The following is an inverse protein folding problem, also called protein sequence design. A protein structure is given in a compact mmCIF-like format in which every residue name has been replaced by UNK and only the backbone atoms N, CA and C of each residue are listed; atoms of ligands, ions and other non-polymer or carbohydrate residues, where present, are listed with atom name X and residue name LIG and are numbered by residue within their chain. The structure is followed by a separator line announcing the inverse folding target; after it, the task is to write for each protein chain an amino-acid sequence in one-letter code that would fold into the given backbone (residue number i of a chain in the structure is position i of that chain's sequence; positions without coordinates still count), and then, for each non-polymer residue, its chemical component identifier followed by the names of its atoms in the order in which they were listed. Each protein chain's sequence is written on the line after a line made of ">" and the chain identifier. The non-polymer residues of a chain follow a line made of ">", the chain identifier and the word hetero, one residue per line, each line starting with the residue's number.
data_IF_813937921153
#
_entry.id   IF_813937921153
#
_cell.length_a   1.000
_cell.length_b   1.000
_cell.length_c   1.000
_cell.angle_alpha   90.00
_cell.angle_beta   90.00
_cell.angle_gamma   90.00
#
_symmetry.space_group_name_H-M   'P 1'
#
loop_
_entity.id
_entity.type
_entity.pdbx_description
1 polymer ?
#
# COMPACT_ATOMS: atom_id res chain seq x y z
N UNK A 1 -24.60 5.53 9.37
CA UNK A 1 -24.12 6.55 9.38
C UNK A 1 -23.08 6.87 8.01
N UNK A 2 -23.43 8.18 7.79
CA UNK A 2 -23.38 8.46 6.24
C UNK A 2 -21.58 8.08 6.10
N UNK A 3 -21.45 7.93 4.92
CA UNK A 3 -19.72 7.72 4.57
C UNK A 3 -19.43 9.38 4.29
N UNK A 4 -18.04 9.32 4.52
CA UNK A 4 -17.39 11.11 3.79
C UNK A 4 -17.13 10.47 3.00
N UNK A 5 -17.81 11.59 2.06
CA UNK A 5 -17.19 12.06 0.38
C UNK A 5 -15.59 12.27 0.71
N UNK A 6 -14.64 11.55 -0.34
CA UNK A 6 -13.74 11.66 -0.53
C UNK A 6 -13.05 12.36 -1.88
N UNK A 7 -12.63 13.73 -2.32
CA UNK A 7 -13.02 14.42 -3.53
C UNK A 7 -11.19 14.51 -3.88
N UNK A 8 -10.98 14.77 -5.66
CA UNK A 8 -9.24 15.06 -5.83
C UNK A 8 -8.80 16.06 -4.91
N UNK A 9 -9.33 16.97 -4.86
CA UNK A 9 -9.33 18.11 -3.86
C UNK A 9 -8.68 18.16 -2.58
N UNK A 10 -9.24 16.91 -1.89
CA UNK A 10 -9.23 16.59 -0.34
C UNK A 10 -7.60 15.36 -0.29
N UNK A 11 -7.58 14.97 -1.83
CA UNK A 11 -6.32 13.98 -1.87
C UNK A 11 -4.88 14.91 -2.15
N UNK A 12 -5.26 16.17 -2.98
CA UNK A 12 -4.17 17.10 -3.61
C UNK A 12 -3.60 17.96 -2.31
N UNK A 13 -4.75 18.47 -1.56
CA UNK A 13 -4.71 19.10 -0.02
C UNK A 13 -3.49 18.29 0.92
N UNK A 14 -3.58 16.51 0.78
CA UNK A 14 -2.49 15.87 1.85
C UNK A 14 -1.29 15.84 1.31
N UNK A 15 -1.24 15.26 -0.39
CA UNK A 15 -0.17 14.73 -1.34
C UNK A 15 0.85 15.56 -1.08
N UNK A 16 -0.20 17.30 -1.49
CA UNK A 16 0.96 18.62 -1.30
C UNK A 16 1.93 18.45 -0.41
N UNK A 17 1.77 17.86 1.28
CA UNK A 17 2.69 18.21 2.20
C UNK A 17 3.61 16.23 2.23
N UNK A 18 2.89 15.23 1.77
CA UNK A 18 3.38 14.10 2.05
C UNK A 18 4.32 13.99 1.16
N UNK A 19 3.87 14.70 -0.42
CA UNK A 19 5.55 14.02 -1.09
C UNK A 19 6.36 14.86 -0.97
N UNK A 20 6.79 16.09 -0.52
CA UNK A 20 8.40 17.20 -0.15
C UNK A 20 8.46 16.64 1.15
N UNK A 21 7.97 16.00 1.69
CA UNK A 21 8.17 15.73 3.46
C UNK A 21 8.77 14.05 3.76
N UNK A 22 8.16 13.49 2.53
CA UNK A 22 7.92 11.79 3.16
C UNK A 22 8.49 11.36 1.74
N UNK A 23 7.65 11.33 0.33
CA UNK A 23 8.09 10.69 -0.58
C UNK A 23 9.31 11.30 -0.97
N UNK A 24 10.06 12.52 -1.69
CA UNK A 24 11.09 13.17 -1.86
C UNK A 24 11.92 12.21 -0.66
N UNK A 25 12.20 12.78 0.20
CA UNK A 25 13.68 12.25 1.48
C UNK A 25 13.76 10.57 1.02
N UNK A 26 12.30 9.72 0.84
CA UNK A 26 12.48 8.63 0.62
C UNK A 26 13.28 8.07 -0.55
N UNK A 27 13.38 8.80 -1.67
CA UNK A 27 13.43 8.20 -3.12
C UNK A 27 15.11 8.77 -3.01
N UNK A 28 15.02 10.34 -3.06
CA UNK A 28 16.55 11.14 -2.55
C UNK A 28 17.20 10.54 -1.90
N UNK A 29 17.50 9.40 -0.66
CA UNK A 29 18.25 8.85 -0.37
C UNK A 29 18.95 7.82 -0.40
N UNK A 30 18.33 7.32 -0.83
CA UNK A 30 18.75 6.12 -1.67
C UNK A 30 19.46 6.24 -2.77
N UNK A 31 18.73 7.25 -3.56
CA UNK A 31 19.26 7.61 -4.83
C UNK A 31 20.98 8.56 -3.86
N UNK A 32 21.19 9.58 -3.46
CA UNK A 32 22.29 9.93 -3.22
C UNK A 32 23.23 9.18 -2.71
N UNK A 33 22.91 8.01 -1.88
CA UNK A 33 23.62 6.88 -1.25
C UNK A 33 24.29 5.99 -2.60
N UNK A 34 23.56 5.64 -3.66
CA UNK A 34 24.13 5.50 -4.33
C UNK A 34 25.07 6.49 -5.67
N UNK A 35 24.76 8.16 -5.43
CA UNK A 35 25.75 8.42 -6.09
C UNK A 35 27.16 8.47 -4.87
N UNK A 36 26.84 8.80 -3.99
CA UNK A 36 28.26 9.18 -2.98
C UNK A 36 28.54 7.93 -2.53
N UNK A 37 28.43 6.64 -3.57
CA UNK A 37 29.92 6.04 -2.94
C UNK A 37 29.47 4.90 -4.00
N UNK A 38 30.02 3.53 -3.81
CA UNK A 38 30.57 2.65 -4.84
C UNK A 38 28.91 1.73 -5.24
N UNK A 39 27.80 1.95 -4.33
CA UNK A 39 27.30 0.88 -4.71
C UNK A 39 26.32 1.25 -5.68
N UNK A 40 25.62 0.26 -6.42
CA UNK A 40 24.76 0.07 -7.92
C UNK A 40 23.30 0.23 -7.62
N UNK A 41 22.58 0.36 -8.37
CA UNK A 41 21.11 0.43 -8.06
C UNK A 41 20.56 -1.20 -7.97
N UNK A 42 21.41 -2.24 -8.00
CA UNK A 42 20.93 -3.62 -8.16
C UNK A 42 21.34 -4.07 -6.56
N UNK A 43 22.57 -2.97 -5.70
CA UNK A 43 22.93 -2.93 -4.47
C UNK A 43 21.90 -2.50 -3.61
N UNK A 44 20.43 -2.39 -3.98
CA UNK A 44 19.58 -1.77 -3.31
C UNK A 44 18.58 -2.35 -3.54
N UNK A 45 18.44 -3.25 -5.00
CA UNK A 45 17.40 -4.22 -5.02
C UNK A 45 16.62 -3.61 -6.37
N UNK A 46 17.12 -2.78 -6.86
CA UNK A 46 16.59 -2.04 -7.68
C UNK A 46 17.29 -2.59 -9.14
N UNK A 47 16.30 -3.71 -9.56
CA UNK A 47 16.72 -4.74 -10.60
C UNK A 47 15.24 -5.66 -11.07
N UNK A 48 15.10 -5.75 -12.52
CA UNK A 48 13.97 -6.89 -12.44
C UNK A 48 14.59 -8.31 -12.68
N UNK A 49 14.37 -9.33 -11.89
CA UNK A 49 14.80 -10.67 -10.76
C UNK A 49 13.98 -11.56 -11.86
N UNK A 50 13.38 -10.66 -13.38
CA UNK A 50 12.60 -11.97 -14.34
C UNK A 50 11.08 -11.81 -14.34
N UNK A 51 10.42 -12.38 -15.55
CA UNK A 51 8.96 -12.36 -15.59
C UNK A 51 8.44 -13.44 -14.76
N UNK A 52 8.96 -14.70 -14.49
CA UNK A 52 8.52 -15.46 -13.23
C UNK A 52 8.00 -15.05 -12.26
N UNK A 53 8.58 -13.61 -11.64
CA UNK A 53 8.29 -13.06 -10.05
C UNK A 53 7.15 -12.49 -10.49
N UNK A 54 6.65 -11.88 -11.87
CA UNK A 54 5.68 -11.06 -11.79
C UNK A 54 3.70 -11.48 -11.59
N UNK A 55 3.70 -12.67 -12.40
CA UNK A 55 2.90 -13.51 -12.01
C UNK A 55 2.40 -13.85 -11.05
N UNK A 56 3.07 -14.08 -10.02
CA UNK A 56 2.87 -14.57 -8.48
C UNK A 56 3.17 -13.30 -7.79
N UNK A 57 3.89 -12.60 -8.01
CA UNK A 57 3.33 -10.93 -7.18
C UNK A 57 1.84 -10.62 -7.56
N UNK A 58 1.97 -10.13 -8.69
CA UNK A 58 0.22 -9.84 -8.83
C UNK A 58 -0.59 -10.56 -8.03
N UNK A 59 -0.45 -11.81 -8.52
CA UNK A 59 -1.43 -12.83 -7.88
C UNK A 59 -1.70 -12.53 -5.99
N UNK A 60 -0.51 -12.56 -5.73
CA UNK A 60 -0.16 -12.53 -4.02
C UNK A 60 -1.22 -10.99 -3.85
N UNK A 61 -0.58 -9.98 -4.67
CA UNK A 61 -1.01 -8.14 -4.83
C UNK A 61 -2.37 -8.70 -4.79
N UNK A 62 -3.38 -9.10 -5.66
CA UNK A 62 -4.63 -9.36 -5.62
C UNK A 62 -5.44 -9.89 -4.87
N UNK A 63 -4.36 -10.86 -3.77
CA UNK A 63 -5.07 -11.59 -2.05
C UNK A 63 -5.28 -10.68 -1.28
N UNK A 64 -3.79 -9.84 -1.23
CA UNK A 64 -3.48 -9.11 -0.44
C UNK A 64 -4.39 -7.44 -0.24
N UNK A 65 -4.83 -6.95 -1.36
CA UNK A 65 -5.05 -6.19 -1.86
C UNK A 65 -7.02 -6.28 -1.19
N UNK A 66 -7.35 -7.64 -1.49
CA UNK A 66 -8.17 -8.09 -0.86
C UNK A 66 -8.87 -8.39 0.61
N UNK A 67 -7.97 -8.98 1.22
CA UNK A 67 -7.43 -8.77 2.45
C UNK A 67 -7.41 -7.48 3.07
N UNK A 68 -6.57 -6.79 2.79
CA UNK A 68 -5.97 -5.33 3.57
C UNK A 68 -7.81 -4.47 3.17
N UNK A 69 -8.38 -5.01 1.91
CA UNK A 69 -9.94 -3.87 1.96
C UNK A 69 -10.48 -5.05 3.30
N UNK A 70 -10.77 -6.13 3.07
CA UNK A 70 -11.88 -6.92 4.30
C UNK A 70 -11.33 -6.48 5.34
N UNK A 71 -10.08 -6.33 6.26
CA UNK A 71 -9.26 -5.71 6.79
C UNK A 71 -10.14 -4.54 7.75
N UNK A 72 -10.01 -3.35 6.50
CA UNK A 72 -10.50 -2.21 6.50
C UNK A 72 -11.34 -1.94 7.07
N UNK A 73 -13.00 -2.60 6.28
CA UNK A 73 -14.07 -2.81 6.93
C UNK A 73 -14.20 -3.98 8.09
N UNK A 74 -13.60 -4.80 8.36
CA UNK A 74 -14.62 -5.42 9.37
C UNK A 74 -13.46 -5.19 10.48
N UNK A 75 -12.33 -4.51 10.46
CA UNK A 75 -11.17 -4.32 11.84
C UNK A 75 -11.11 -2.92 12.11
N UNK A 76 -10.94 -1.87 10.94
CA UNK A 76 -10.73 -0.39 11.14
C UNK A 76 -11.92 0.02 11.43
N UNK A 77 -12.88 -0.25 10.46
CA UNK A 77 -14.19 0.31 10.41
C UNK A 77 -14.21 1.55 9.81
N UNK A 78 -13.29 1.98 8.81
CA UNK A 78 -12.81 3.67 8.41
C UNK A 78 -14.28 3.19 7.31
N UNK A 79 -14.81 4.53 7.23
CA UNK A 79 -15.71 4.98 6.53
C UNK A 79 -15.36 6.50 5.72
N UNK A 80 -14.86 5.73 4.43
CA UNK A 80 -14.57 6.75 2.99
C UNK A 80 -15.47 5.81 2.30
N UNK A 81 -15.80 7.05 1.22
CA UNK A 81 -16.46 6.87 -0.44
C UNK A 81 -15.92 7.91 -1.12
N UNK A 82 -14.61 7.61 -1.44
CA UNK A 82 -13.29 8.64 -2.72
C UNK A 82 -14.40 8.44 -4.06
N UNK A 83 -14.73 9.23 -4.90
CA UNK A 83 -14.86 9.76 -5.79
C UNK A 83 -14.32 8.81 -7.01
N UNK A 84 -15.19 8.56 -8.32
CA UNK A 84 -14.07 7.80 -9.20
C UNK A 84 -12.77 8.44 -9.86
N UNK A 85 -12.88 10.02 -9.71
CA UNK A 85 -11.56 10.73 -10.60
C UNK A 85 -10.33 10.23 -9.24
N UNK A 86 -11.14 10.32 -7.61
CA UNK A 86 -10.22 10.59 -6.83
C UNK A 86 -9.44 9.05 -5.98
N UNK A 87 -9.98 8.37 -6.49
CA UNK A 87 -9.84 6.76 -6.90
C UNK A 87 -8.18 6.67 -7.63
N UNK A 88 -8.78 7.24 -9.18
CA UNK A 88 -7.30 7.18 -10.06
C UNK A 88 -6.43 8.03 -9.37
N UNK A 89 -6.43 9.14 -9.06
CA UNK A 89 -5.08 9.65 -8.67
C UNK A 89 -4.92 9.20 -7.05
N UNK A 90 -5.51 8.26 -6.41
CA UNK A 90 -4.83 8.12 -5.20
C UNK A 90 -4.16 6.69 -5.55
N UNK A 91 -4.38 5.93 -6.18
CA UNK A 91 -4.21 4.52 -6.66
C UNK A 91 -3.24 4.82 -7.66
N UNK A 92 -2.61 5.85 -8.20
CA UNK A 92 -1.84 5.95 -9.72
C UNK A 92 -0.48 6.53 -8.15
N UNK A 93 -0.85 7.22 -7.27
CA UNK A 93 -0.23 7.95 -6.00
C UNK A 93 0.92 6.66 -5.34
N UNK A 94 -0.07 5.75 -4.90
CA UNK A 94 -0.08 4.71 -4.08
C UNK A 94 1.51 3.84 -5.22
N UNK A 95 1.13 3.53 -5.97
CA UNK A 95 1.13 2.35 -7.03
C UNK A 95 2.62 3.22 -7.45
N UNK A 96 2.82 4.24 -7.95
CA UNK A 96 3.92 5.18 -8.43
C UNK A 96 4.86 5.75 -8.09
N UNK A 97 4.44 5.87 -6.86
CA UNK A 97 5.29 7.04 -5.86
C UNK A 97 5.96 6.24 -4.28
N UNK A 98 4.29 5.91 -3.21
CA UNK A 98 4.56 5.31 -2.17
C UNK A 98 4.98 4.23 -2.00
N UNK A 99 4.55 3.47 -3.14
CA UNK A 99 4.77 1.73 -2.82
C UNK A 99 6.63 1.83 -3.05
N UNK A 100 7.15 2.23 -4.38
CA UNK A 100 8.44 2.48 -4.70
C UNK A 100 8.99 3.06 -3.54
N UNK A 101 8.67 4.17 -3.02
CA UNK A 101 9.64 4.91 -1.90
C UNK A 101 9.89 3.86 -1.16
N UNK A 102 8.54 3.74 -0.15
CA UNK A 102 8.79 2.79 0.97
C UNK A 102 9.78 1.71 0.57
N UNK A 103 9.27 0.75 -0.07
CA UNK A 103 10.42 -0.42 -0.50
C UNK A 103 11.58 -0.17 -0.38
N UNK A 104 11.82 1.36 -1.40
CA UNK A 104 13.72 1.14 -1.53
C UNK A 104 14.46 1.56 -0.13
N UNK A 105 13.68 2.27 1.11
CA UNK A 105 13.89 2.20 2.48
C UNK A 105 13.51 1.18 3.09
N UNK A 106 12.44 0.85 3.18
CA UNK A 106 12.57 -0.20 4.14
C UNK A 106 13.59 -1.85 4.01
N UNK A 107 13.40 -2.02 2.25
CA UNK A 107 13.65 -3.43 1.70
C UNK A 107 15.03 -3.05 1.33
N UNK A 108 15.46 -2.40 0.54
CA UNK A 108 16.30 -1.92 -0.46
C UNK A 108 17.75 -1.31 0.55
N UNK A 109 17.33 -0.57 1.52
CA UNK A 109 18.41 -0.12 2.12
C UNK A 109 18.30 -1.04 3.93
N UNK A 110 17.17 -0.71 4.37
CA UNK A 110 17.18 -1.62 5.93
C UNK A 110 17.39 -2.83 5.80
N UNK A 111 17.12 -3.46 4.40
CA UNK A 111 17.21 -5.20 4.55
C UNK A 111 18.48 -4.99 3.47
N UNK A 112 18.32 -5.25 2.21
CA UNK A 112 19.62 -5.37 1.28
C UNK A 112 20.83 -4.93 1.89
N UNK A 113 20.73 -3.53 2.11
CA UNK A 113 22.24 -2.97 2.12
C UNK A 113 22.69 -3.61 4.26
N UNK A 114 21.63 -3.06 4.71
CA UNK A 114 21.75 -3.29 6.70
C UNK A 114 22.34 -5.19 6.81
N UNK A 115 21.15 -5.86 5.94
CA UNK A 115 21.11 -7.58 6.22
C UNK A 115 22.75 -7.74 5.74
N UNK A 116 23.80 -7.05 4.84
CA UNK A 116 25.11 -7.42 4.65
C UNK A 116 25.86 -7.10 6.25
N UNK A 117 25.20 -7.09 6.89
CA UNK A 117 26.07 -6.22 8.03
C UNK A 117 25.75 -7.22 9.72
N UNK A 118 24.64 -7.33 9.71
CA UNK A 118 23.87 -7.53 10.78
C UNK A 118 23.12 -9.20 10.29
N UNK A 119 23.18 -9.46 9.33
CA UNK A 119 22.25 -10.63 8.65
C UNK A 119 21.01 -10.68 8.55
N UNK A 120 20.66 -10.92 7.27
CA UNK A 120 19.11 -11.17 6.81
C UNK A 120 18.02 -11.15 7.69
N UNK A 121 17.60 -12.15 8.37
CA UNK A 121 17.09 -12.45 9.62
C UNK A 121 16.70 -11.39 10.34
N UNK A 122 17.68 -10.78 11.11
CA UNK A 122 17.79 -9.54 12.05
C UNK A 122 17.48 -8.34 11.38
N UNK A 123 18.09 -7.91 10.17
CA UNK A 123 17.43 -7.02 9.50
C UNK A 123 16.17 -6.81 8.81
N UNK A 124 15.21 -7.97 9.01
CA UNK A 124 13.85 -8.30 8.66
C UNK A 124 13.42 -7.55 9.64
N UNK A 125 13.47 -8.24 10.80
CA UNK A 125 12.99 -8.14 11.99
C UNK A 125 13.20 -6.52 11.94
N UNK A 126 14.19 -5.92 12.40
CA UNK A 126 14.41 -4.54 12.13
C UNK A 126 13.43 -3.83 11.67
N UNK A 127 14.21 -3.85 10.12
CA UNK A 127 12.93 -3.15 9.19
C UNK A 127 11.16 -3.27 9.20
N UNK A 128 11.20 -4.20 9.74
CA UNK A 128 9.23 -4.74 10.09
C UNK A 128 9.17 -3.77 11.44
N UNK A 129 9.70 -3.94 12.22
CA UNK A 129 9.35 -2.99 13.36
C UNK A 129 9.40 -1.40 13.14
N UNK A 130 10.82 -0.80 12.46
CA UNK A 130 10.60 0.31 11.79
C UNK A 130 9.52 0.76 11.42
N UNK A 131 9.27 -0.17 10.13
CA UNK A 131 7.99 -0.01 9.33
C UNK A 131 6.49 0.04 10.40
N UNK A 132 6.18 -0.55 11.15
CA UNK A 132 4.89 -0.48 11.40
C UNK A 132 5.12 1.13 12.54
N UNK A 133 5.98 1.38 13.01
CA UNK A 133 6.18 2.25 13.68
C UNK A 133 6.43 3.63 13.61
N UNK A 134 6.84 3.76 12.21
CA UNK A 134 6.68 4.82 11.15
C UNK A 134 5.17 5.40 11.08
N UNK A 135 4.42 4.39 10.72
CA UNK A 135 2.71 4.79 10.89
C UNK A 135 2.48 5.47 12.70
N UNK A 136 3.05 5.32 13.38
CA UNK A 136 2.68 5.75 14.83
C UNK A 136 2.17 7.55 14.77
N UNK A 137 3.20 7.88 13.87
CA UNK A 137 3.10 9.61 13.95
C UNK A 137 2.02 10.09 13.22
N UNK A 138 1.36 9.31 11.92
CA UNK A 138 0.35 9.63 11.42
C UNK A 138 -0.99 9.25 11.89
N UNK A 139 -0.87 8.74 13.60
CA UNK A 139 -1.96 8.56 14.60
C UNK A 139 -2.88 7.49 13.71
N UNK A 140 -2.06 6.59 13.32
CA UNK A 140 -3.13 5.41 12.99
C UNK A 140 -2.94 4.70 14.02
N UNK A 141 -4.28 3.64 14.52
CA UNK A 141 -4.55 3.60 15.42
C UNK A 141 -4.15 1.94 15.46
N UNK A 142 -3.77 1.44 16.86
CA UNK A 142 -2.83 0.07 16.99
C UNK A 142 -3.40 -1.33 16.27
N UNK A 143 -4.59 -1.22 15.82
CA UNK A 143 -5.06 -2.38 14.81
C UNK A 143 -4.30 -2.00 13.62
N UNK A 144 -4.20 -0.65 12.91
CA UNK A 144 -3.78 -0.90 11.84
C UNK A 144 -2.43 -0.78 11.97
N UNK A 145 -1.59 -0.10 12.76
CA UNK A 145 0.00 -0.22 13.06
C UNK A 145 0.30 -1.82 12.50
N UNK A 146 -0.32 -2.39 13.29
CA UNK A 146 -0.18 -4.19 13.70
C UNK A 146 -0.45 -4.49 12.22
N UNK A 147 -1.41 -4.31 11.31
CA UNK A 147 -1.94 -4.94 10.21
C UNK A 147 -0.55 -4.71 9.32
N UNK A 148 -0.70 -3.36 9.39
CA UNK A 148 0.83 -2.84 8.50
C UNK A 148 2.40 -3.05 8.44
N UNK A 149 2.78 -4.00 9.93
CA UNK A 149 3.46 -4.08 10.43
C UNK A 149 3.58 -6.15 9.87
N UNK A 150 2.65 -6.55 10.04
CA UNK A 150 2.11 -7.95 9.50
C UNK A 150 2.52 -7.99 7.71
N UNK A 151 2.14 -6.60 7.66
CA UNK A 151 2.30 -6.62 5.92
C UNK A 151 3.72 -6.70 5.27
N UNK A 152 4.72 -5.62 6.30
CA UNK A 152 5.61 -4.77 6.28
C UNK A 152 6.64 -6.41 6.10
N UNK A 153 6.31 -7.60 7.11
CA UNK A 153 7.72 -8.84 7.64
C UNK A 153 6.65 -9.46 6.13
N UNK A 154 5.47 -9.63 5.73
CA UNK A 154 5.49 -10.25 4.80
C UNK A 154 6.33 -9.63 3.15
N UNK A 155 6.33 -7.88 3.19
CA UNK A 155 6.99 -7.84 2.00
C UNK A 155 8.63 -7.75 2.21
N UNK A 156 8.38 -7.94 3.26
CA UNK A 156 10.57 -8.00 3.88
C UNK A 156 10.82 -9.45 2.91
N UNK A 157 9.55 -10.30 3.44
CA UNK A 157 10.24 -12.05 3.29
C UNK A 157 10.20 -11.73 1.54
N UNK A 158 9.03 -11.42 0.78
CA UNK A 158 8.92 -11.16 -0.90
C UNK A 158 10.43 -10.83 -1.49
N UNK A 159 10.68 -10.24 -0.59
CA UNK A 159 12.17 -9.66 -1.43
C UNK A 159 13.15 -10.35 -0.82
N UNK A 160 13.61 -10.93 0.46
CA UNK A 160 14.61 -11.67 0.63
C UNK A 160 14.06 -13.12 -0.80
N UNK A 161 12.97 -13.90 -0.50
CA UNK A 161 12.84 -15.34 -1.66
C UNK A 161 12.71 -14.65 -2.95
N UNK A 162 12.96 -13.45 -3.39
CA UNK A 162 12.58 -12.62 -5.14
C UNK A 162 14.15 -12.83 -5.33
N UNK A 163 15.10 -12.83 -4.50
CA UNK A 163 16.76 -12.66 -4.52
C UNK A 163 16.95 -11.37 -4.52
N UNK A 164 16.01 -10.46 -2.94
CA UNK A 164 16.46 -9.37 -3.15
C UNK A 164 16.10 -8.18 -4.10
N UNK A 165 14.82 -8.93 -5.18
CA UNK A 165 14.49 -7.79 -6.13
C UNK A 165 13.20 -6.94 -5.68
N UNK A 166 13.39 -5.57 -5.59
CA UNK A 166 12.00 -4.38 -5.15
C UNK A 166 10.67 -4.62 -5.80
N UNK A 167 10.78 -5.56 -7.36
CA UNK A 167 9.72 -5.42 -8.08
C UNK A 167 8.79 -6.07 -7.47
N UNK A 168 8.73 -7.64 -6.81
CA UNK A 168 7.92 -8.54 -6.13
C UNK A 168 6.92 -7.61 -4.88
N UNK A 169 8.06 -6.68 -4.06
CA UNK A 169 7.04 -6.27 -3.04
C UNK A 169 7.11 -4.78 -3.12
N UNK A 170 7.25 -4.33 -4.06
CA UNK A 170 6.37 -2.78 -4.59
C UNK A 170 5.04 -2.92 -5.11
N UNK A 171 5.29 -4.53 -6.25
CA UNK A 171 3.54 -4.45 -6.61
C UNK A 171 2.75 -5.01 -5.58
N UNK A 172 2.85 -5.95 -4.44
CA UNK A 172 2.25 -6.24 -3.81
C UNK A 172 1.85 -5.41 -2.52
N UNK A 173 2.85 -4.19 -2.22
CA UNK A 173 2.10 -3.63 -1.47
C UNK A 173 1.45 -2.57 -1.97
N UNK A 174 1.65 -2.35 -3.47
CA UNK A 174 1.11 -0.78 -4.57
C UNK A 174 -0.54 -1.77 -4.28
N UNK A 175 -0.53 -2.89 -4.06
CA UNK A 175 -1.99 -3.68 -4.67
C UNK A 175 -3.03 -3.57 -2.81
N UNK A 176 -1.57 -3.60 -1.60
CA UNK A 176 -2.05 -4.22 -0.52
C UNK A 176 -2.55 -2.32 0.36
N UNK A 177 -1.66 -1.06 -0.48
CA UNK A 177 -2.32 0.21 -0.10
C UNK A 177 -3.39 0.20 -0.98
N UNK A 178 -3.55 0.25 -2.22
CA UNK A 178 -5.15 0.18 -2.74
C UNK A 178 -5.85 -0.19 -2.15
N UNK A 179 -5.97 -1.74 -1.93
CA UNK A 179 -7.34 -2.00 -1.41
C UNK A 179 -7.20 -1.70 0.20
N UNK A 180 -6.43 -1.48 0.97
CA UNK A 180 -6.58 -0.27 2.28
C UNK A 180 -6.88 1.00 1.80
N UNK A 181 -7.02 2.10 0.88
CA UNK A 181 -6.88 3.30 1.25
C UNK A 181 -7.63 4.33 0.11
N UNK A 182 -7.99 3.15 -1.09
CA UNK A 182 -8.25 3.92 -2.61
C UNK A 182 -9.41 3.29 -2.73
N UNK A 183 -8.64 1.59 -3.98
CA UNK A 183 -10.05 0.94 -4.89
C UNK A 183 -10.84 0.39 -3.84
N UNK A 184 -10.66 -0.26 -2.42
CA UNK A 184 -11.58 -1.03 -1.80
C UNK A 184 -12.14 -0.42 -1.42
N UNK A 185 -12.22 1.06 -0.31
CA UNK A 185 -13.43 1.85 -0.33
C UNK A 185 -13.96 2.30 -1.44
N UNK A 186 -13.65 2.59 -2.91
CA UNK A 186 -14.50 2.89 -3.82
C UNK A 186 -15.51 1.59 -4.14
N UNK A 187 -15.31 0.42 -4.15
CA UNK A 187 -16.06 -0.87 -4.13
C UNK A 187 -16.86 -0.75 -3.74
N UNK A 188 -16.47 -0.60 -2.34
CA UNK A 188 -17.34 -1.22 -0.96
C UNK A 188 -18.80 0.04 -1.34
N UNK A 189 -18.35 0.98 -1.77
CA UNK A 189 -19.36 2.41 -1.92
C UNK A 189 -20.21 1.81 -2.97
N UNK A 190 -19.55 1.58 -4.11
CA UNK A 190 -20.33 1.30 -5.12
C UNK A 190 -21.10 -0.27 -5.11
N UNK A 191 -20.75 -1.39 -4.48
CA UNK A 191 -21.60 -2.17 -4.17
C UNK A 191 -22.90 -2.02 -3.39
N UNK A 192 -22.81 -0.82 -1.98
CA UNK A 192 -23.76 -0.22 -1.45
C UNK A 192 -24.56 0.63 -2.13
N UNK A 193 -24.16 1.00 -3.37
CA UNK A 193 -25.32 1.70 -3.67
C UNK A 193 -25.87 0.72 -4.78
N UNK A 194 -25.22 -0.33 -5.82
CA UNK A 194 -26.11 -1.24 -5.89
C UNK A 194 -27.27 -2.26 -5.34
N UNK A 195 -26.46 -2.67 -4.55
CA UNK A 195 -27.61 -3.02 -3.53
C UNK A 195 -29.25 -2.25 -2.91
N UNK A 196 -28.66 -0.84 -2.61
CA UNK A 196 -29.66 0.02 -2.69
C UNK A 196 -30.91 0.34 -3.85
N UNK A 197 -29.96 0.41 -5.19
CA UNK A 197 -30.98 0.58 -6.22
C UNK A 197 -31.87 -0.56 -6.67
N UNK A 198 -31.36 -1.97 -6.42
CA UNK A 198 -32.29 -3.14 -6.62
C UNK A 198 -33.19 -2.77 -5.98
N UNK A 199 -33.33 -2.60 -3.99
CA UNK A 199 -34.27 -3.13 -3.37
C UNK A 199 -35.03 -1.94 -3.50
N UNK A 200 -34.43 -0.55 -3.76
CA UNK A 200 -35.57 0.16 -3.98
C UNK A 200 -36.62 -0.32 -5.46
N UNK A 201 -36.01 -1.02 -6.67
CA UNK A 201 -36.75 -1.08 -7.63
C UNK A 201 -37.59 -2.57 -7.10
N UNK A 202 -37.34 -2.91 -6.80
CA UNK A 202 -38.34 -4.55 -5.54
C UNK A 202 -39.20 -3.58 -5.10
N UNK A 203 -38.92 -2.68 -4.13
CA UNK A 203 -40.30 -2.18 -3.30
C UNK A 203 -41.18 -1.33 -3.99
N UNK A 204 -40.75 -0.48 -5.47
CA UNK A 204 -41.49 -0.11 -6.18
C UNK A 204 -42.40 -1.23 -6.74
N UNK A 205 -41.92 -2.01 -7.23
CA UNK A 205 -42.96 -3.32 -7.84
C UNK A 205 -43.69 -4.05 -7.62
N UNK A 206 -43.19 -4.06 -5.96
CA UNK A 206 -44.30 -4.62 -5.02
C UNK A 206 -45.43 -3.22 -4.42
N UNK A 207 -45.37 -2.17 -4.92
CA UNK A 207 -46.09 -1.39 -4.34
C UNK A 207 -46.99 -0.87 -6.06
N UNK A 208 -46.63 -1.19 -7.33
CA UNK A 208 -47.71 -1.28 -7.90
C UNK A 208 -48.43 -2.49 -8.11
N UNK A 209 -48.20 -3.78 -7.66
CA UNK A 209 -48.68 -5.17 -7.69
C UNK A 209 -49.65 -5.59 -6.63
N UNK A 210 -50.13 -4.29 -5.26
CA UNK A 210 -50.82 -4.07 -4.37
C UNK A 210 -52.16 -3.06 -4.34
#
# INVERSE_FOLDING_TARGET
>A
MSSRKVTVKDSISWMKWDFPFRIVPMIAIPAMLILATPLSAKDIGLYFSGAHTLLPAILIGIIIGVVSWAFRVKVLKWNSSPTTPDVLLETTYYCVLNAPAEELVFRGIMIGLLGNYIGNPTALFISTLVFGAYHIPAKWGSKAVAGVTAAGFLFGCLFLITGESLIAPMIVHAFATSGLLSTGPWVEHFLKEQKWKTKSKDAEVHRYLS
#
